data_IF_696607811697
#
_entry.id   IF_696607811697
#
_cell.length_a   1.000
_cell.length_b   1.000
_cell.length_c   1.000
_cell.angle_alpha   90.00
_cell.angle_beta   90.00
_cell.angle_gamma   90.00
#
_symmetry.space_group_name_H-M   'P 1'
#
loop_
_entity.id
_entity.type
_entity.pdbx_description
1 polymer ?
#
# COMPACT_ATOMS: atom_id res chain seq x y z
N UNK A 1 18.97 0.31 0.42
CA UNK A 1 18.21 -0.28 1.69
C UNK A 1 17.21 0.84 2.01
N UNK A 2 15.87 1.30 2.52
CA UNK A 2 15.52 2.12 3.09
C UNK A 2 14.75 1.49 3.80
N UNK A 3 15.19 2.08 4.99
CA UNK A 3 14.34 1.58 6.20
C UNK A 3 13.49 2.93 6.95
N UNK A 4 12.26 2.59 6.56
CA UNK A 4 11.47 3.76 6.49
C UNK A 4 10.82 3.36 8.24
N UNK A 5 10.93 4.68 9.29
CA UNK A 5 10.43 4.14 9.90
C UNK A 5 8.55 4.55 10.05
N UNK A 6 7.85 4.10 11.10
CA UNK A 6 6.74 4.47 11.26
C UNK A 6 6.72 5.77 11.95
N UNK A 7 6.59 6.90 11.32
CA UNK A 7 6.35 7.88 12.33
C UNK A 7 4.72 8.31 11.81
N UNK A 8 4.23 8.65 13.46
CA UNK A 8 2.68 8.69 13.58
C UNK A 8 2.41 10.47 12.99
N UNK A 9 2.47 10.75 11.96
CA UNK A 9 2.35 12.30 11.86
C UNK A 9 1.04 12.64 12.20
N UNK A 10 0.91 13.61 12.83
CA UNK A 10 -0.57 14.36 13.31
C UNK A 10 -1.34 14.87 12.12
N UNK A 11 -2.38 14.19 11.58
CA UNK A 11 -2.71 15.49 10.68
C UNK A 11 -4.26 15.69 11.09
N UNK A 12 -4.50 17.19 11.15
CA UNK A 12 -5.70 17.50 11.42
C UNK A 12 -7.10 17.07 11.46
N UNK A 13 -7.78 17.41 12.03
CA UNK A 13 -9.24 16.40 12.15
C UNK A 13 -10.26 16.91 11.16
N UNK A 14 -10.65 15.90 10.43
CA UNK A 14 -12.22 15.95 9.43
C UNK A 14 -12.93 14.66 10.14
N UNK A 15 -14.01 14.41 10.37
CA UNK A 15 -14.92 13.32 11.23
C UNK A 15 -14.80 12.06 10.22
N UNK A 16 -13.66 11.40 9.84
CA UNK A 16 -14.41 10.19 8.95
C UNK A 16 -14.51 9.00 9.93
N UNK A 17 -15.23 8.09 10.00
CA UNK A 17 -15.73 6.96 10.62
C UNK A 17 -14.15 6.23 10.75
N UNK A 18 -14.60 6.06 11.94
CA UNK A 18 -13.02 5.27 13.19
C UNK A 18 -12.60 3.87 12.03
N UNK A 19 -11.88 4.14 11.30
CA UNK A 19 -11.13 2.95 10.20
C UNK A 19 -10.54 2.24 11.60
N UNK A 20 -10.94 0.71 11.47
CA UNK A 20 -9.69 0.04 12.71
C UNK A 20 -8.45 0.25 12.30
N UNK A 21 -8.10 0.49 12.97
CA UNK A 21 -6.54 0.41 12.76
C UNK A 21 -5.45 -0.61 12.57
N UNK A 22 -5.76 -1.59 12.10
CA UNK A 22 -4.81 -3.09 11.78
C UNK A 22 -3.84 -2.52 12.05
N UNK A 23 -3.23 -2.44 12.98
CA UNK A 23 -1.76 -2.43 13.15
C UNK A 23 -0.58 -3.50 13.31
N UNK A 24 -0.11 -3.85 11.86
CA UNK A 24 0.89 -4.66 11.72
C UNK A 24 1.69 -4.93 13.17
N UNK A 25 1.60 -5.78 13.89
CA UNK A 25 2.26 -6.34 15.10
C UNK A 25 3.56 -6.69 14.52
N UNK A 26 4.55 -6.09 13.94
CA UNK A 26 5.88 -6.12 13.32
C UNK A 26 6.77 -4.96 13.69
N UNK A 27 7.62 -5.67 14.36
CA UNK A 27 8.64 -4.14 14.69
C UNK A 27 9.11 -3.73 13.78
N UNK A 28 9.15 -4.17 12.85
CA UNK A 28 9.81 -3.95 11.28
C UNK A 28 9.73 -4.39 10.00
N UNK A 29 9.46 -3.38 8.97
CA UNK A 29 8.98 -4.20 7.38
C UNK A 29 10.55 -3.65 6.64
N UNK A 30 10.57 -4.62 5.83
CA UNK A 30 11.68 -4.92 5.06
C UNK A 30 11.10 -4.41 3.47
N UNK A 31 11.51 -3.09 2.52
CA UNK A 31 11.14 -3.27 1.29
C UNK A 31 12.08 -3.19 0.30
N UNK A 32 12.01 -4.04 -1.03
CA UNK A 32 12.56 -4.11 -1.77
C UNK A 32 13.23 -3.21 -2.47
N UNK A 33 14.39 -2.59 -3.03
CA UNK A 33 14.93 -1.60 -3.10
C UNK A 33 14.33 -1.11 -4.83
N UNK A 34 13.44 0.09 -5.20
CA UNK A 34 13.04 0.34 -6.50
C UNK A 34 11.70 0.32 -6.36
N UNK A 35 11.20 -0.69 -5.22
CA UNK A 35 9.69 -1.32 -5.43
C UNK A 35 8.77 -0.26 -5.51
N UNK A 36 8.97 0.86 -4.68
CA UNK A 36 8.12 2.29 -4.01
C UNK A 36 8.09 2.92 -5.52
N UNK A 37 8.98 2.94 -6.50
CA UNK A 37 9.19 4.59 -7.12
C UNK A 37 8.78 2.83 -8.60
N UNK A 38 8.33 1.59 -8.66
CA UNK A 38 7.70 0.66 -9.33
C UNK A 38 6.35 0.95 -9.27
N UNK A 39 6.16 1.19 -8.08
CA UNK A 39 4.52 1.14 -7.62
C UNK A 39 4.29 2.40 -7.91
N UNK A 40 4.82 3.64 -7.92
CA UNK A 40 4.38 4.97 -8.09
C UNK A 40 3.97 5.09 -9.58
N UNK A 41 5.49 5.07 -9.97
CA UNK A 41 4.93 4.83 -12.09
C UNK A 41 3.81 4.23 -12.25
N UNK A 42 3.28 3.33 -11.78
CA UNK A 42 2.26 2.28 -11.86
C UNK A 42 0.72 2.71 -11.71
N UNK A 43 0.86 3.40 -10.65
CA UNK A 43 -0.44 4.45 -9.82
C UNK A 43 -0.27 5.59 -10.38
N UNK A 44 1.01 6.54 -11.20
CA UNK A 44 0.42 7.70 -12.16
C UNK A 44 0.19 7.19 -13.61
N UNK A 45 0.68 5.95 -14.02
CA UNK A 45 0.27 5.53 -15.25
C UNK A 45 -1.56 4.82 -15.24
N UNK A 46 -2.00 4.26 -14.30
CA UNK A 46 -3.03 3.82 -14.26
C UNK A 46 -4.32 4.84 -13.64
N UNK A 47 -3.68 5.78 -13.21
CA UNK A 47 -4.49 7.58 -12.67
C UNK A 47 -4.73 8.19 -13.83
N UNK A 48 -3.52 8.11 -15.18
CA UNK A 48 -3.98 9.16 -16.38
C UNK A 48 -4.90 9.04 -17.04
N UNK A 49 -5.45 8.08 -16.91
CA UNK A 49 -6.69 7.37 -17.76
C UNK A 49 -7.97 7.84 -17.10
N UNK A 50 -8.16 8.19 -16.08
CA UNK A 50 -9.07 8.73 -15.56
C UNK A 50 -9.46 9.98 -15.01
N UNK A 51 -10.91 10.41 -14.56
CA UNK A 51 -11.45 11.39 -14.14
C UNK A 51 -10.73 12.02 -13.18
N UNK A 52 -9.89 13.66 -12.93
CA UNK A 52 -9.11 14.17 -12.19
C UNK A 52 -7.79 13.35 -12.18
N UNK A 53 -7.03 12.36 -12.75
CA UNK A 53 -6.25 11.68 -12.43
C UNK A 53 -5.57 11.27 -11.47
N UNK A 54 -4.40 11.50 -10.83
CA UNK A 54 -4.69 10.88 -9.40
C UNK A 54 -5.03 11.81 -8.28
N UNK A 55 -5.33 12.68 -8.24
CA UNK A 55 -6.40 13.49 -7.59
C UNK A 55 -7.76 13.35 -7.43
N UNK A 56 -8.51 12.76 -7.95
CA UNK A 56 -9.79 11.85 -8.07
C UNK A 56 -9.31 10.40 -7.56
N UNK A 57 -8.21 9.89 -7.07
CA UNK A 57 -8.04 8.63 -6.63
C UNK A 57 -8.00 8.19 -4.76
N UNK A 58 -8.60 7.06 -4.65
CA UNK A 58 -8.59 6.54 -3.45
C UNK A 58 -8.20 5.89 -3.42
N UNK A 59 -6.68 6.00 -2.65
CA UNK A 59 -5.69 4.37 -2.45
C UNK A 59 -6.36 3.98 -1.37
N UNK A 60 -6.32 2.32 -1.37
CA UNK A 60 -6.49 1.33 -0.46
C UNK A 60 -4.71 0.91 -0.43
N UNK A 61 -4.27 0.74 0.60
CA UNK A 61 -3.16 -0.55 1.18
C UNK A 61 -3.65 -1.63 2.10
N UNK A 62 -3.49 -2.67 1.34
CA UNK A 62 -3.57 -3.86 1.44
C UNK A 62 -1.77 -4.76 1.65
N UNK A 63 -1.88 -5.22 2.23
CA UNK A 63 -1.06 -6.30 3.03
C UNK A 63 -1.65 -7.82 2.96
N UNK A 64 -0.97 -8.87 2.12
CA UNK A 64 -1.69 -10.37 1.93
C UNK A 64 -0.52 -10.64 2.18
N UNK A 65 -0.46 -11.75 4.09
CA UNK A 65 0.38 -12.18 4.62
C UNK A 65 0.15 -13.93 4.12
N UNK A 66 1.40 -14.40 5.21
CA UNK A 66 0.88 -16.15 4.46
C UNK A 66 -0.67 -16.70 4.54
N UNK A 67 -1.27 -16.38 6.23
CA UNK A 67 -2.78 -16.61 6.72
C UNK A 67 -3.80 -15.88 6.49
N UNK A 68 -3.67 -14.24 5.90
CA UNK A 68 -4.52 -12.97 6.18
C UNK A 68 -4.29 -12.25 5.06
N UNK A 69 -5.57 -11.31 4.85
CA UNK A 69 -4.83 -10.24 3.45
C UNK A 69 -5.69 -9.15 4.71
N UNK A 70 -4.94 -8.28 5.04
CA UNK A 70 -5.30 -7.03 5.94
C UNK A 70 -5.34 -5.41 5.22
N UNK A 71 -6.24 -5.12 5.16
CA UNK A 71 -6.58 -3.71 4.75
C UNK A 71 -4.97 -2.75 5.54
N UNK A 72 -4.12 -2.06 5.62
CA UNK A 72 -3.62 -1.39 6.35
C UNK A 72 -3.82 -0.18 6.56
N UNK A 73 -4.17 0.82 5.39
CA UNK A 73 -4.54 2.23 5.47
C UNK A 73 -5.14 2.49 4.59
N UNK A 74 -5.53 3.95 4.20
CA UNK A 74 -6.68 4.76 3.13
C UNK A 74 -6.08 5.87 3.43
N UNK A 75 -6.06 6.11 2.22
CA UNK A 75 -5.61 7.77 1.84
C UNK A 75 -6.58 8.00 0.21
N UNK A 76 -7.29 9.22 0.94
CA UNK A 76 -7.70 10.31 0.03
C UNK A 76 -6.74 11.35 -0.33
N UNK A 77 -6.77 10.54 -2.10
CA UNK A 77 -5.31 11.58 -2.54
C UNK A 77 -5.58 13.34 -2.53
N UNK A 78 -6.56 13.43 -2.70
CA UNK A 78 -7.05 15.09 -2.74
C UNK A 78 -8.49 15.75 -1.98
N UNK A 79 -8.26 15.89 -0.83
CA UNK A 79 -9.14 15.65 -0.17
C UNK A 79 -10.34 16.92 -0.70
N UNK A 80 -9.85 17.98 -1.69
CA UNK A 80 -11.49 18.83 -2.05
C UNK A 80 -11.49 18.82 -3.23
N UNK A 81 -10.90 17.85 -4.02
CA UNK A 81 -11.10 16.80 -5.39
C UNK A 81 -12.39 15.40 -5.22
N UNK A 82 -13.66 15.35 -5.79
CA UNK A 82 -13.93 14.29 -5.67
C UNK A 82 -13.66 12.83 -6.16
N UNK A 83 -13.52 12.35 -5.25
CA UNK A 83 -13.15 10.94 -5.74
C UNK A 83 -13.87 9.79 -6.86
N UNK A 84 -13.06 10.07 -7.81
CA UNK A 84 -13.93 9.27 -9.42
C UNK A 84 -13.83 7.54 -9.37
N UNK A 85 -12.11 6.91 -8.88
CA UNK A 85 -11.88 5.90 -8.76
C UNK A 85 -11.27 5.42 -7.38
N UNK A 86 -11.33 3.89 -7.12
CA UNK A 86 -10.24 3.55 -5.79
C UNK A 86 -9.42 2.79 -6.64
N UNK A 87 -8.16 2.84 -6.26
CA UNK A 87 -6.94 1.82 -6.13
C UNK A 87 -6.87 1.15 -5.09
N UNK A 88 -6.38 -0.21 -5.18
CA UNK A 88 -5.87 -1.24 -4.27
C UNK A 88 -4.94 -1.83 -4.25
N UNK A 89 -3.85 -1.07 -3.85
CA UNK A 89 -2.59 -1.93 -3.97
C UNK A 89 -2.03 -3.05 -2.57
N UNK A 90 -2.15 -3.94 -3.20
CA UNK A 90 -1.69 -5.43 -1.77
C UNK A 90 -0.44 -5.50 -2.13
N UNK A 91 0.61 -5.36 -1.00
CA UNK A 91 1.37 -5.52 -0.91
C UNK A 91 1.41 -7.35 -0.99
N UNK A 92 2.52 -8.03 -0.88
CA UNK A 92 2.53 -9.54 -0.89
C UNK A 92 3.84 -9.89 -0.01
N UNK A 93 3.75 -10.52 1.14
CA UNK A 93 4.51 -11.33 2.16
C UNK A 93 5.47 -11.84 1.05
N UNK A 94 6.67 -11.83 1.19
CA UNK A 94 7.71 -12.69 0.39
C UNK A 94 7.63 -14.32 1.05
N UNK A 95 7.23 -15.24 -0.08
CA UNK A 95 6.40 -16.61 1.13
C UNK A 95 7.72 -17.60 0.26
N UNK A 96 8.38 -17.18 -0.79
CA UNK A 96 9.86 -18.09 -1.39
C UNK A 96 11.13 -17.65 -1.14
N UNK A 97 12.20 -18.04 -0.52
CA UNK A 97 13.72 -17.09 -0.62
C UNK A 97 14.31 -17.26 0.27
N UNK A 98 14.14 -17.76 1.37
CA UNK A 98 15.06 -17.24 2.77
C UNK A 98 16.26 -18.19 2.38
N UNK A 99 16.67 -18.99 1.53
CA UNK A 99 18.09 -19.31 1.62
C UNK A 99 18.63 -18.56 0.68
N UNK A 100 18.23 -17.59 -0.23
CA UNK A 100 19.35 -16.29 -0.99
C UNK A 100 19.44 -15.13 0.06
N UNK A 101 18.83 -14.88 1.06
CA UNK A 101 19.04 -13.61 1.79
C UNK A 101 20.69 -13.50 2.29
N UNK A 102 21.35 -12.57 2.37
CA UNK A 102 22.82 -12.55 3.43
C UNK A 102 22.49 -12.92 4.74
N UNK A 103 23.33 -13.22 5.64
CA UNK A 103 23.21 -13.85 6.55
C UNK A 103 23.05 -12.64 7.76
N UNK A 104 23.28 -11.10 7.73
CA UNK A 104 23.34 -9.98 8.72
C UNK A 104 21.34 -9.74 8.36
N UNK A 105 20.81 -10.34 7.34
CA UNK A 105 19.07 -9.85 7.33
C UNK A 105 18.78 -11.30 7.78
N UNK A 106 19.39 -12.36 8.00
CA UNK A 106 18.68 -13.69 8.60
C UNK A 106 18.52 -13.04 10.21
N UNK A 107 19.35 -12.18 10.67
CA UNK A 107 19.74 -11.83 11.84
C UNK A 107 18.30 -10.64 12.64
N UNK A 108 18.19 -9.68 11.37
CA UNK A 108 17.04 -8.96 11.53
C UNK A 108 15.62 -9.38 11.71
N UNK A 109 15.41 -10.49 10.65
CA UNK A 109 14.07 -11.04 10.79
C UNK A 109 13.65 -12.02 12.22
N UNK A 110 14.91 -12.24 13.12
CA UNK A 110 14.74 -12.94 14.54
C UNK A 110 13.83 -11.73 15.28
N UNK A 111 13.15 -10.74 14.95
CA UNK A 111 12.86 -9.93 16.05
C UNK A 111 10.87 -10.02 15.22
N UNK A 112 10.67 -10.45 14.45
CA UNK A 112 9.17 -10.72 14.17
C UNK A 112 8.95 -9.06 13.11
N UNK A 113 10.35 -9.55 12.02
CA UNK A 113 10.60 -7.87 10.95
C UNK A 113 9.15 -8.57 9.57
N UNK A 114 8.80 -8.23 8.81
CA UNK A 114 8.14 -8.48 7.95
C UNK A 114 8.76 -8.06 6.30
N UNK A 115 8.92 -9.04 5.57
CA UNK A 115 9.40 -8.84 3.88
C UNK A 115 8.22 -8.71 3.35
N UNK A 116 8.19 -7.83 2.34
CA UNK A 116 7.31 -7.56 1.12
C UNK A 116 7.89 -7.78 0.06
N UNK A 117 7.42 -8.68 -0.91
CA UNK A 117 7.83 -9.06 -2.00
C UNK A 117 8.31 -8.23 -2.84
N UNK A 118 8.56 -8.73 -4.01
CA UNK A 118 8.91 -7.53 -5.21
C UNK A 118 7.50 -7.78 -6.19
N UNK A 119 6.33 -8.50 -6.10
CA UNK A 119 5.36 -8.33 -6.74
C UNK A 119 4.25 -8.37 -5.69
N UNK A 120 3.80 -7.21 -6.24
CA UNK A 120 1.91 -6.50 -5.66
C UNK A 120 0.91 -6.63 -6.66
N UNK A 121 0.10 -6.35 -6.24
CA UNK A 121 -0.98 -6.27 -6.96
C UNK A 121 -1.58 -4.65 -6.99
N UNK A 122 -2.53 -4.32 -8.02
CA UNK A 122 -2.60 -2.95 -8.11
C UNK A 122 -4.33 -3.58 -8.82
N UNK A 123 -5.28 -3.43 -8.01
CA UNK A 123 -6.59 -3.32 -8.66
C UNK A 123 -7.29 -2.08 -9.08
N UNK A 124 -7.73 -1.43 -10.03
CA UNK A 124 -8.99 -0.31 -10.12
C UNK A 124 -10.22 -0.55 -10.00
N UNK A 125 -11.04 0.23 -9.57
CA UNK A 125 -12.51 0.26 -9.02
C UNK A 125 -13.22 1.41 -9.39
N UNK A 126 -13.61 1.81 -10.54
CA UNK A 126 -14.82 3.14 -11.12
C UNK A 126 -15.89 3.49 -9.80
N UNK A 127 -15.93 4.18 -9.30
CA UNK A 127 -16.90 4.52 -8.32
C UNK A 127 -18.16 4.78 -9.33
N UNK A 128 -18.23 5.31 -10.41
CA UNK A 128 -19.35 5.63 -11.22
C UNK A 128 -18.93 4.96 -12.72
N UNK A 129 -20.18 3.80 -12.52
CA UNK A 129 -20.58 3.70 -14.45
C UNK A 129 -20.98 4.96 -14.88
N UNK A 130 -19.95 4.57 -16.38
CA UNK A 130 -20.96 5.44 -17.69
C UNK A 130 -22.06 5.01 -18.00
N UNK A 131 -23.40 5.60 -17.35
CA UNK A 131 -24.52 5.51 -18.10
C UNK A 131 -24.57 5.97 -19.30
N UNK A 132 -24.08 4.50 -20.51
CA UNK A 132 -24.64 4.92 -21.93
C UNK A 132 -25.85 4.29 -21.93
N UNK A 133 -26.90 4.80 -22.10
CA UNK A 133 -27.80 4.30 -23.25
C UNK A 133 -28.00 4.34 -24.25
#
# INVERSE_FOLDING_TARGET
MEVLPIQSTHVEYQKQRPQKRTHLSCGEVLLPCGLLQKVSKDILQISESELCGLRGMNLYLLFEGEEDCRRLSFVKIDPTTPSTFEVYLTFKQANAGWAFLPQFLKKITRGGTVIISTEYELTKKKLYRSTCE
#
